data_IF_311295331706
#
_entry.id   IF_311295331706
#
_cell.length_a   1.000
_cell.length_b   1.000
_cell.length_c   1.000
_cell.angle_alpha   90.00
_cell.angle_beta   90.00
_cell.angle_gamma   90.00
#
_symmetry.space_group_name_H-M   'P 1'
#
loop_
_entity.id
_entity.type
_entity.pdbx_description
1 polymer ?
#
# COMPACT_ATOMS: atom_id res chain seq x y z
N UNK A 1 30.35 -66.73 29.31
CA UNK A 1 31.89 -66.79 28.68
C UNK A 1 32.48 -65.30 27.99
N UNK A 2 32.37 -64.06 29.35
CA UNK A 2 33.19 -63.08 28.24
C UNK A 2 34.29 -63.60 27.97
N UNK A 3 35.35 -62.94 27.02
CA UNK A 3 35.98 -61.64 27.73
C UNK A 3 36.15 -60.85 26.50
N UNK A 4 35.83 -59.39 27.08
CA UNK A 4 36.82 -58.37 27.88
C UNK A 4 38.38 -58.33 27.45
N UNK A 5 38.92 -57.12 27.40
CA UNK A 5 40.31 -56.71 27.04
C UNK A 5 40.91 -56.30 25.83
N UNK A 6 41.80 -55.77 25.42
CA UNK A 6 42.34 -54.05 26.50
C UNK A 6 43.28 -53.46 25.57
N UNK A 7 42.94 -52.12 25.43
CA UNK A 7 43.61 -51.38 26.04
C UNK A 7 45.08 -51.46 25.66
N UNK A 8 45.47 -50.35 24.81
CA UNK A 8 46.53 -50.07 24.92
C UNK A 8 47.10 -48.46 23.92
N UNK A 9 46.96 -47.08 24.66
CA UNK A 9 48.43 -46.49 25.14
C UNK A 9 48.71 -45.86 24.48
N UNK A 10 48.97 -44.72 24.31
CA UNK A 10 49.96 -44.11 24.90
C UNK A 10 51.16 -43.50 23.56
N UNK A 11 51.06 -42.52 23.26
CA UNK A 11 52.33 -41.79 22.78
C UNK A 11 51.80 -40.50 21.85
N UNK A 12 51.44 -39.32 22.32
CA UNK A 12 52.76 -38.34 22.52
C UNK A 12 53.18 -37.66 21.13
N UNK A 13 52.94 -36.10 21.46
CA UNK A 13 53.41 -35.82 19.90
C UNK A 13 52.81 -33.84 20.58
N UNK A 14 52.92 -33.36 21.63
CA UNK A 14 53.70 -32.47 21.57
C UNK A 14 53.21 -31.00 21.13
N UNK A 15 52.60 -29.41 21.87
CA UNK A 15 53.33 -28.80 22.92
C UNK A 15 53.81 -27.69 21.13
N UNK A 16 52.61 -26.07 22.03
CA UNK A 16 53.53 -25.16 22.25
C UNK A 16 51.91 -24.28 22.79
N UNK A 17 51.87 -23.95 24.21
CA UNK A 17 52.42 -23.36 25.10
C UNK A 17 52.35 -21.40 25.29
N UNK A 18 52.10 -21.37 26.62
CA UNK A 18 52.23 -20.11 26.73
C UNK A 18 51.55 -18.72 26.24
N UNK A 19 50.43 -18.44 26.73
CA UNK A 19 50.39 -17.53 27.55
C UNK A 19 49.62 -17.15 28.82
N UNK A 20 49.61 -16.81 30.39
CA UNK A 20 48.66 -16.48 31.29
C UNK A 20 49.12 -14.84 31.01
N UNK A 21 48.21 -14.53 32.00
CA UNK A 21 48.22 -13.03 33.43
C UNK A 21 47.14 -12.49 32.84
N UNK A 22 46.13 -12.33 33.83
CA UNK A 22 46.38 -12.02 35.00
C UNK A 22 45.44 -10.53 35.40
N UNK A 23 44.18 -10.66 36.04
CA UNK A 23 43.64 -9.22 36.85
C UNK A 23 43.55 -7.81 36.11
N UNK A 24 42.41 -7.54 37.14
CA UNK A 24 42.22 -5.91 37.03
C UNK A 24 41.48 -5.47 36.12
N UNK A 25 40.36 -5.16 36.68
CA UNK A 25 39.22 -4.18 36.57
C UNK A 25 40.08 -2.90 36.69
N UNK A 26 40.15 -2.29 36.13
CA UNK A 26 40.36 -0.16 36.40
C UNK A 26 38.91 0.79 35.85
N UNK A 27 38.36 1.14 36.60
CA UNK A 27 37.29 2.17 36.26
C UNK A 27 37.52 2.78 34.92
N UNK A 28 37.00 2.89 34.34
CA UNK A 28 36.92 3.72 33.02
C UNK A 28 35.62 4.62 33.91
N UNK A 29 35.80 5.87 34.27
CA UNK A 29 34.79 6.83 35.02
C UNK A 29 33.63 7.08 33.99
N UNK A 30 33.11 7.38 34.34
CA UNK A 30 31.62 8.25 33.90
C UNK A 30 32.08 9.32 32.85
N UNK A 31 32.04 9.16 31.43
CA UNK A 31 31.72 10.59 30.71
C UNK A 31 29.73 10.12 30.67
N UNK A 32 29.00 10.93 31.51
CA UNK A 32 27.53 11.22 31.83
C UNK A 32 26.77 11.99 30.52
N UNK A 33 27.78 12.08 29.36
CA UNK A 33 27.26 12.88 28.40
C UNK A 33 26.57 12.03 27.11
N UNK A 34 25.90 10.85 26.91
CA UNK A 34 25.36 9.98 25.89
C UNK A 34 24.59 9.15 25.70
N UNK A 35 24.10 9.33 27.39
CA UNK A 35 22.32 8.37 27.62
C UNK A 35 21.59 9.60 27.67
N UNK A 36 21.23 10.82 26.56
CA UNK A 36 20.53 11.51 26.30
C UNK A 36 20.03 11.18 24.82
N UNK A 37 20.88 10.22 24.35
CA UNK A 37 20.52 10.32 22.62
C UNK A 37 20.54 8.76 22.15
N UNK A 38 19.53 7.94 22.58
CA UNK A 38 19.15 6.70 22.49
C UNK A 38 18.07 7.21 21.96
N UNK A 39 17.61 8.35 20.91
CA UNK A 39 16.46 8.39 20.73
C UNK A 39 15.20 6.87 20.04
N UNK A 40 14.80 6.85 20.84
CA UNK A 40 14.09 5.18 20.07
C UNK A 40 13.81 5.81 18.84
N UNK A 41 13.94 4.45 17.49
CA UNK A 41 13.75 4.64 16.42
C UNK A 41 12.59 5.64 15.94
N UNK A 42 11.41 5.23 16.69
CA UNK A 42 9.82 5.96 16.80
C UNK A 42 10.24 7.18 17.07
N UNK A 43 11.09 7.53 18.13
CA UNK A 43 10.89 9.14 18.49
C UNK A 43 11.78 9.99 17.18
N UNK A 44 12.96 9.22 16.95
CA UNK A 44 13.32 9.81 15.48
C UNK A 44 12.53 10.24 14.09
N UNK A 45 11.70 9.25 13.87
CA UNK A 45 10.76 9.33 12.95
C UNK A 45 9.70 10.42 13.18
N UNK A 46 9.21 10.38 14.42
CA UNK A 46 8.05 11.47 15.01
C UNK A 46 8.78 12.82 14.83
N UNK A 47 10.45 13.34 15.25
CA UNK A 47 11.13 14.43 15.44
C UNK A 47 10.82 14.79 13.63
N UNK A 48 11.73 13.57 12.25
CA UNK A 48 11.35 13.97 11.09
C UNK A 48 10.13 13.90 10.68
N UNK A 49 8.96 13.90 11.62
CA UNK A 49 7.67 14.48 11.03
C UNK A 49 7.28 15.34 9.61
N UNK A 50 6.80 14.50 8.90
CA UNK A 50 6.52 15.68 7.53
C UNK A 50 7.26 16.76 7.19
N UNK A 51 8.37 16.77 6.42
CA UNK A 51 9.15 18.22 5.91
C UNK A 51 8.67 18.44 4.75
N UNK A 52 9.43 19.30 3.94
CA UNK A 52 9.05 20.34 2.39
C UNK A 52 8.24 19.33 1.64
N UNK A 53 8.68 18.52 1.28
CA UNK A 53 8.22 16.96 0.80
C UNK A 53 6.56 16.68 0.80
N UNK A 54 6.21 16.64 1.80
CA UNK A 54 5.06 16.70 1.62
C UNK A 54 3.93 18.22 1.80
N UNK A 55 4.42 18.88 1.47
CA UNK A 55 3.42 20.10 1.37
C UNK A 55 3.98 20.23 0.27
N UNK A 56 5.16 20.07 -0.84
CA UNK A 56 5.56 19.82 -2.03
C UNK A 56 4.52 19.07 -2.81
N UNK A 57 4.07 18.14 -2.17
CA UNK A 57 3.51 16.87 -2.49
C UNK A 57 1.79 17.57 -2.28
N UNK A 58 1.30 18.06 -1.46
CA UNK A 58 0.60 18.91 -1.50
C UNK A 58 -0.30 20.33 -1.87
N UNK A 59 0.74 20.67 -2.63
CA UNK A 59 0.67 21.95 -3.49
C UNK A 59 0.61 21.42 -4.86
N UNK A 60 1.50 20.18 -5.25
CA UNK A 60 1.70 19.71 -6.61
C UNK A 60 0.14 18.80 -6.61
N UNK A 61 -0.39 18.31 -5.82
CA UNK A 61 -1.83 17.55 -5.80
C UNK A 61 -3.06 18.49 -6.13
N UNK A 62 -3.16 19.74 -5.13
CA UNK A 62 -4.00 20.66 -5.12
C UNK A 62 -3.87 21.78 -6.91
N UNK A 63 -2.61 21.93 -7.42
CA UNK A 63 -2.01 22.78 -8.50
C UNK A 63 -3.01 21.87 -9.60
N UNK A 64 -2.47 20.40 -9.41
CA UNK A 64 -3.30 19.51 -10.54
C UNK A 64 -4.78 19.59 -10.61
N UNK A 65 -5.37 19.36 -8.99
CA UNK A 65 -6.97 19.38 -9.41
C UNK A 65 -7.44 21.17 -9.88
N UNK A 66 -6.53 21.98 -9.74
CA UNK A 66 -7.07 23.49 -10.47
C UNK A 66 -6.99 23.94 -11.63
N UNK A 67 -5.81 22.47 -12.23
CA UNK A 67 -5.63 22.66 -13.72
C UNK A 67 -6.44 22.03 -14.61
N UNK A 68 -7.59 20.60 -13.60
CA UNK A 68 -8.70 19.87 -14.27
C UNK A 68 -9.98 20.72 -15.21
N UNK A 69 -9.57 21.86 -14.25
CA UNK A 69 -11.01 23.02 -14.44
C UNK A 69 -11.22 23.82 -16.09
N UNK A 70 -9.85 23.92 -16.88
CA UNK A 70 -9.59 24.95 -17.78
C UNK A 70 -9.60 24.13 -19.32
N UNK A 71 -9.18 23.08 -19.50
CA UNK A 71 -7.94 22.70 -20.38
C UNK A 71 -9.35 21.16 -21.39
N UNK A 72 -10.72 21.75 -21.90
CA UNK A 72 -11.17 20.97 -22.70
C UNK A 72 -10.69 19.48 -23.64
N UNK A 73 -9.49 19.95 -23.61
CA UNK A 73 -8.30 18.33 -24.39
C UNK A 73 -7.08 18.24 -23.64
N UNK A 74 -6.53 18.90 -22.68
CA UNK A 74 -5.85 18.37 -21.26
C UNK A 74 -6.71 17.83 -20.39
N UNK A 75 -7.88 18.23 -20.28
CA UNK A 75 -8.70 17.51 -19.45
C UNK A 75 -8.48 16.55 -19.50
N UNK A 76 -8.83 15.51 -20.60
CA UNK A 76 -9.07 13.85 -20.19
C UNK A 76 -7.85 13.21 -19.94
N UNK A 77 -6.49 13.62 -20.36
CA UNK A 77 -5.22 13.71 -19.84
C UNK A 77 -5.15 13.46 -18.40
N UNK A 78 -5.34 14.57 -18.16
CA UNK A 78 -5.33 15.09 -15.94
C UNK A 78 -6.22 14.14 -15.49
N UNK A 79 -7.58 13.40 -16.02
CA UNK A 79 -8.42 12.60 -15.26
C UNK A 79 -7.88 11.01 -15.41
N UNK A 80 -7.25 10.85 -16.59
CA UNK A 80 -6.69 9.74 -16.69
C UNK A 80 -5.44 9.45 -15.89
N UNK A 81 -5.01 10.21 -15.79
CA UNK A 81 -3.62 10.35 -14.84
C UNK A 81 -4.39 10.37 -13.45
N UNK A 82 -5.35 11.00 -13.11
CA UNK A 82 -6.37 11.00 -11.66
C UNK A 82 -6.74 9.61 -11.67
N UNK A 83 -7.09 9.34 -12.69
CA UNK A 83 -7.69 7.67 -12.30
C UNK A 83 -6.54 6.91 -11.67
N UNK A 84 -5.47 6.09 -12.39
CA UNK A 84 -4.57 5.96 -12.06
C UNK A 84 -3.57 6.41 -10.60
N UNK A 85 -4.23 7.38 -10.30
CA UNK A 85 -3.52 7.54 -8.61
C UNK A 85 -4.67 7.23 -7.92
N UNK A 86 -5.91 6.78 -8.43
CA UNK A 86 -6.79 6.12 -7.12
C UNK A 86 -6.64 4.98 -7.24
N UNK A 87 -5.98 4.28 -8.22
CA UNK A 87 -6.12 2.57 -8.23
C UNK A 87 -4.78 2.22 -7.45
N UNK A 88 -4.10 3.32 -7.37
CA UNK A 88 -3.05 3.42 -6.39
C UNK A 88 -3.66 3.05 -4.83
N UNK A 89 -4.32 4.57 -4.88
CA UNK A 89 -4.68 4.63 -3.05
C UNK A 89 -5.66 3.64 -3.18
N UNK A 90 -6.34 3.12 -3.56
CA UNK A 90 -7.39 2.17 -3.58
C UNK A 90 -7.02 0.74 -2.53
N UNK A 91 -5.49 0.45 -3.80
CA UNK A 91 -5.00 -0.71 -3.47
C UNK A 91 -4.30 -0.66 -2.16
N UNK A 92 -3.55 0.63 -1.81
CA UNK A 92 -3.03 1.14 -0.28
C UNK A 92 -4.09 1.30 0.65
N UNK A 93 -5.36 1.29 0.30
CA UNK A 93 -6.45 1.72 1.45
C UNK A 93 -6.78 0.35 2.06
N UNK A 94 -7.30 -0.79 1.35
CA UNK A 94 -6.99 -2.38 0.88
C UNK A 94 -6.14 -2.66 1.96
N UNK A 95 -4.98 -2.46 1.64
CA UNK A 95 -3.77 -3.20 2.69
C UNK A 95 -4.14 -2.49 3.80
N UNK A 96 -4.17 -1.12 4.25
CA UNK A 96 -4.06 -0.82 5.41
C UNK A 96 -5.59 -1.53 6.38
N UNK A 97 -6.82 -1.04 5.30
CA UNK A 97 -7.70 -2.05 6.10
C UNK A 97 -7.59 -3.68 6.56
N UNK A 98 -7.27 -3.92 6.05
CA UNK A 98 -7.13 -5.73 6.30
C UNK A 98 -6.34 -5.94 7.55
N UNK A 99 -5.24 -4.85 7.71
CA UNK A 99 -4.39 -4.99 9.07
C UNK A 99 -5.52 -4.50 10.38
N UNK A 100 -6.01 -3.21 9.84
CA UNK A 100 -6.36 -2.45 11.01
C UNK A 100 -8.29 -3.07 11.62
N UNK A 101 -8.63 -4.04 10.35
CA UNK A 101 -9.90 -4.25 10.92
C UNK A 101 -9.44 -5.72 11.55
N UNK A 102 -8.53 -6.37 11.25
CA UNK A 102 -7.41 -7.56 12.01
C UNK A 102 -7.45 -7.52 13.59
N UNK A 103 -6.57 -6.39 13.70
CA UNK A 103 -6.42 -6.02 14.97
C UNK A 103 -7.50 -5.48 15.85
N UNK A 104 -8.48 -4.74 15.61
CA UNK A 104 -9.49 -4.40 16.03
C UNK A 104 -10.63 -5.17 16.38
N UNK A 105 -11.06 -5.99 15.28
CA UNK A 105 -11.91 -7.25 15.63
C UNK A 105 -11.50 -8.62 15.70
N UNK A 106 -10.07 -9.17 16.22
CA UNK A 106 -9.26 -10.42 16.11
C UNK A 106 -10.02 -10.88 15.03
N UNK A 107 -10.33 -10.68 13.99
CA UNK A 107 -10.69 -11.56 12.61
C UNK A 107 -10.02 -13.10 11.95
N UNK A 108 -10.80 -14.01 11.85
CA UNK A 108 -9.98 -15.12 11.03
C UNK A 108 -9.13 -14.96 10.24
N UNK A 109 -8.27 -15.54 9.73
CA UNK A 109 -7.49 -15.48 8.63
C UNK A 109 -8.55 -15.38 7.36
N UNK A 110 -9.73 -16.45 7.30
CA UNK A 110 -10.69 -16.86 6.63
C UNK A 110 -11.47 -15.03 6.78
N UNK A 111 -11.63 -14.88 7.03
CA UNK A 111 -12.86 -13.77 7.16
C UNK A 111 -11.97 -12.28 6.50
N UNK A 112 -10.58 -12.62 6.71
CA UNK A 112 -9.40 -11.67 6.44
C UNK A 112 -9.58 -11.75 4.70
N UNK A 113 -9.61 -12.74 4.03
CA UNK A 113 -9.42 -13.12 3.05
C UNK A 113 -10.81 -12.99 2.31
N UNK A 114 -11.38 -13.12 3.30
CA UNK A 114 -13.61 -12.74 2.85
C UNK A 114 -13.11 -11.29 2.25
N UNK A 115 -12.75 -10.35 2.71
CA UNK A 115 -12.63 -8.67 2.61
C UNK A 115 -12.15 -8.54 1.40
N UNK A 116 -11.38 -9.01 0.73
CA UNK A 116 -10.73 -8.95 -0.48
C UNK A 116 -11.15 -9.71 -1.76
N UNK A 117 -12.13 -10.66 -0.78
CA UNK A 117 -13.02 -11.66 -2.23
C UNK A 117 -14.04 -10.62 -2.65
N UNK A 118 -14.56 -9.70 -0.95
CA UNK A 118 -15.97 -9.14 -1.65
C UNK A 118 -15.51 -7.79 -2.48
N UNK A 119 -14.56 -7.32 -2.37
CA UNK A 119 -14.04 -6.63 -3.46
C UNK A 119 -13.77 -6.96 -4.64
N UNK A 120 -13.22 -7.48 -5.11
CA UNK A 120 -13.11 -8.62 -6.65
C UNK A 120 -14.44 -9.03 -6.75
N UNK A 121 -15.49 -9.65 -6.01
CA UNK A 121 -16.78 -9.97 -6.25
C UNK A 121 -17.42 -8.95 -6.76
N UNK A 122 -17.35 -7.58 -6.46
CA UNK A 122 -17.75 -6.58 -6.84
C UNK A 122 -17.02 -5.50 -7.85
N UNK A 123 -16.19 -5.83 -8.18
CA UNK A 123 -15.28 -5.28 -9.18
C UNK A 123 -15.63 -6.31 -10.64
N UNK A 124 -15.75 -7.59 -10.60
CA UNK A 124 -15.98 -8.03 -11.88
C UNK A 124 -17.58 -8.14 -12.66
N UNK A 125 -18.94 -7.88 -11.76
CA UNK A 125 -19.93 -7.22 -12.40
C UNK A 125 -19.48 -5.66 -12.79
N UNK A 126 -19.08 -4.65 -11.83
CA UNK A 126 -19.01 -3.23 -12.17
C UNK A 126 -18.11 -3.49 -13.43
N UNK A 127 -17.11 -4.15 -13.94
CA UNK A 127 -16.21 -3.96 -14.70
C UNK A 127 -17.25 -4.03 -16.55
N UNK A 128 -18.02 -4.95 -16.44
CA UNK A 128 -19.25 -5.58 -17.42
C UNK A 128 -20.28 -4.23 -17.51
N UNK A 129 -21.06 -4.17 -16.56
CA UNK A 129 -21.82 -2.59 -16.17
C UNK A 129 -21.31 -1.38 -16.45
N UNK A 130 -20.55 -1.45 -16.41
CA UNK A 130 -19.56 0.64 -16.54
C UNK A 130 -19.09 0.48 -18.25
N UNK A 131 -18.50 -0.68 -18.51
CA UNK A 131 -18.26 -1.06 -20.07
C UNK A 131 -19.63 -0.84 -20.96
N UNK A 132 -20.56 -1.25 -20.65
CA UNK A 132 -21.75 -1.06 -21.25
C UNK A 132 -22.31 0.05 -21.22
N UNK A 133 -22.58 0.68 -20.05
CA UNK A 133 -22.94 2.03 -19.59
C UNK A 133 -21.57 3.22 -20.14
N UNK A 134 -20.52 3.22 -20.47
CA UNK A 134 -19.20 3.92 -21.07
C UNK A 134 -20.37 3.73 -22.57
N UNK A 135 -20.36 2.94 -23.30
CA UNK A 135 -20.47 2.53 -24.50
C UNK A 135 -21.54 3.41 -25.05
N UNK A 136 -22.78 3.74 -23.94
CA UNK A 136 -24.34 3.90 -24.23
C UNK A 136 -24.80 5.02 -23.89
N UNK A 137 -24.11 5.30 -22.50
CA UNK A 137 -24.11 6.98 -22.17
C UNK A 137 -23.35 7.97 -22.46
N UNK A 138 -22.19 7.58 -22.97
CA UNK A 138 -20.91 8.09 -22.98
C UNK A 138 -20.21 8.12 -21.82
N UNK A 139 -18.95 8.00 -22.03
CA UNK A 139 -17.50 7.75 -20.96
C UNK A 139 -17.45 8.56 -19.69
N UNK A 140 -17.73 9.95 -20.50
CA UNK A 140 -17.73 11.29 -19.13
C UNK A 140 -18.72 10.87 -17.96
N UNK A 141 -19.53 10.55 -18.26
CA UNK A 141 -20.92 10.45 -17.63
C UNK A 141 -20.95 9.06 -16.65
N UNK A 142 -20.27 7.44 -17.36
CA UNK A 142 -19.87 6.73 -16.57
C UNK A 142 -19.41 6.99 -15.41
N UNK A 143 -18.39 7.67 -15.77
CA UNK A 143 -16.74 8.00 -15.03
C UNK A 143 -17.34 9.16 -13.19
N UNK A 144 -18.56 10.05 -13.84
CA UNK A 144 -18.61 11.07 -12.76
C UNK A 144 -19.83 9.99 -11.93
N UNK A 145 -20.65 8.86 -11.97
CA UNK A 145 -21.27 8.18 -11.63
C UNK A 145 -20.78 7.08 -10.98
N UNK A 146 -19.94 6.37 -10.98
CA UNK A 146 -18.89 5.56 -10.85
C UNK A 146 -18.25 6.52 -9.25
N UNK A 147 -17.63 7.66 -9.47
CA UNK A 147 -16.64 8.67 -8.84
C UNK A 147 -17.40 8.42 -7.58
N UNK A 148 -18.79 9.08 -8.09
CA UNK A 148 -20.11 9.52 -7.07
C UNK A 148 -19.88 7.93 -5.79
N UNK A 149 -20.77 7.16 -6.46
CA UNK A 149 -21.00 5.78 -5.73
C UNK A 149 -19.35 5.33 -5.26
N UNK A 150 -18.16 5.46 -5.63
CA UNK A 150 -17.03 5.47 -4.57
C UNK A 150 -16.99 6.24 -3.56
N UNK A 151 -17.36 7.54 -3.89
CA UNK A 151 -17.78 8.36 -2.70
C UNK A 151 -18.34 8.14 -1.28
N UNK A 152 -20.26 8.07 -1.75
CA UNK A 152 -20.54 7.40 -1.06
C UNK A 152 -20.90 6.44 -0.21
N UNK A 153 -19.87 5.05 -0.87
CA UNK A 153 -19.94 3.78 -0.13
C UNK A 153 -18.61 3.82 0.50
N UNK A 154 -17.72 4.75 0.26
CA UNK A 154 -16.41 5.11 0.64
C UNK A 154 -16.68 6.03 2.57
N UNK A 155 -17.36 7.04 1.74
CA UNK A 155 -18.21 7.43 3.52
C UNK A 155 -18.89 6.74 4.28
N UNK A 156 -19.54 5.90 3.78
CA UNK A 156 -20.48 5.10 4.51
C UNK A 156 -20.08 3.90 5.22
N UNK A 157 -18.58 3.18 4.19
CA UNK A 157 -17.78 2.38 5.11
C UNK A 157 -17.38 3.12 6.43
N UNK A 158 -17.40 3.90 6.59
CA UNK A 158 -16.42 4.75 8.36
C UNK A 158 -17.51 4.11 9.47
N UNK A 159 -18.74 4.25 9.08
CA UNK A 159 -19.81 4.12 10.35
C UNK A 159 -20.35 2.92 10.08
N UNK A 160 -19.81 1.81 9.92
CA UNK A 160 -19.94 0.33 9.52
C UNK A 160 -19.37 -0.20 10.94
N UNK A 161 -20.95 -1.08 11.67
CA UNK A 161 -20.35 -1.88 13.08
C UNK A 161 -20.10 -2.75 13.05
N UNK A 162 -20.04 -3.75 11.61
CA UNK A 162 -19.83 -5.08 11.44
C UNK A 162 -19.11 -5.37 10.08
N UNK A 163 -18.07 -6.10 10.52
CA UNK A 163 -17.75 -6.79 8.82
C UNK A 163 -17.86 -7.14 8.07
N UNK A 164 -19.47 -7.84 8.08
CA UNK A 164 -20.29 -7.90 6.94
C UNK A 164 -20.95 -6.80 6.50
N UNK A 165 -21.20 -5.45 6.82
CA UNK A 165 -21.81 -4.51 6.12
C UNK A 165 -20.40 -4.03 5.38
N UNK A 166 -19.06 -4.01 6.43
CA UNK A 166 -17.80 -3.25 5.85
C UNK A 166 -17.79 -4.18 4.19
N UNK A 167 -17.54 -5.76 4.04
CA UNK A 167 -17.46 -6.36 3.00
C UNK A 167 -18.73 -6.11 1.56
N UNK A 168 -19.87 -5.57 2.59
CA UNK A 168 -20.78 -4.73 1.57
C UNK A 168 -20.95 -4.29 0.75
N UNK A 169 -20.15 -2.58 1.88
CA UNK A 169 -19.58 -1.22 1.53
C UNK A 169 -18.17 -1.47 0.50
N UNK A 170 -17.06 -2.50 0.65
CA UNK A 170 -16.20 -3.33 -0.20
C UNK A 170 -16.17 -3.36 -1.33
N UNK A 171 -18.09 -4.13 -1.64
CA UNK A 171 -18.21 -4.75 -2.79
C UNK A 171 -18.84 -3.75 -3.64
N UNK A 172 -19.91 -2.95 -2.73
CA UNK A 172 -19.99 -1.82 -3.91
C UNK A 172 -19.27 -0.54 -4.09
N UNK A 173 -17.90 -0.18 -3.46
CA UNK A 173 -16.74 0.34 -3.65
C UNK A 173 -16.15 0.23 -5.37
N UNK A 174 -15.59 -1.66 -4.79
CA UNK A 174 -15.45 -1.87 -5.98
C UNK A 174 -15.94 -2.02 -6.94
N UNK A 175 -16.96 -2.26 -7.37
CA UNK A 175 -18.49 -1.64 -7.91
C UNK A 175 -17.98 -0.57 -8.84
N UNK A 176 -18.24 0.60 -8.28
CA UNK A 176 -17.58 1.47 -8.13
C UNK A 176 -15.68 1.76 -9.26
N UNK A 177 -14.97 1.09 -8.94
CA UNK A 177 -13.85 1.44 -8.95
C UNK A 177 -13.44 0.94 -10.22
N UNK A 178 -14.02 0.02 -10.48
CA UNK A 178 -14.09 -0.83 -12.36
C UNK A 178 -14.33 0.25 -13.46
N UNK A 179 -15.48 1.20 -13.03
CA UNK A 179 -16.34 2.45 -13.50
C UNK A 179 -15.12 3.39 -13.83
N UNK A 180 -14.20 3.54 -13.11
CA UNK A 180 -13.35 4.81 -13.12
C UNK A 180 -11.85 4.24 -13.74
N UNK A 181 -11.57 2.81 -13.87
CA UNK A 181 -10.61 2.26 -14.69
C UNK A 181 -11.17 2.36 -16.87
N UNK A 182 -12.48 2.64 -16.57
CA UNK A 182 -12.72 3.12 -18.10
C UNK A 182 -12.44 4.17 -18.99
N UNK A 183 -11.63 4.74 -17.70
CA UNK A 183 -11.36 6.40 -18.32
C UNK A 183 -9.70 6.44 -19.45
N UNK A 184 -9.30 5.08 -18.83
CA UNK A 184 -7.30 5.37 -18.79
C UNK A 184 -7.45 4.76 -20.52
N UNK A 185 -8.50 4.45 -21.09
CA UNK A 185 -9.07 4.16 -22.49
C UNK A 185 -8.85 5.62 -23.43
N UNK A 186 -8.85 6.53 -22.85
CA UNK A 186 -9.71 7.65 -23.33
C UNK A 186 -8.14 8.33 -24.39
N UNK A 187 -7.17 8.53 -23.71
CA UNK A 187 -6.10 9.39 -23.76
C UNK A 187 -5.44 8.61 -25.14
N UNK A 188 -5.53 7.07 -25.33
CA UNK A 188 -5.07 6.23 -26.57
C UNK A 188 -5.85 6.29 -27.35
N UNK A 189 -7.37 6.52 -27.73
CA UNK A 189 -8.18 6.70 -28.44
C UNK A 189 -7.47 8.51 -29.54
N UNK A 190 -7.57 9.44 -28.80
CA UNK A 190 -7.06 10.47 -28.79
C UNK A 190 -5.96 10.80 -29.63
N UNK A 191 -4.83 10.17 -29.02
CA UNK A 191 -3.36 9.72 -29.94
C UNK A 191 -3.39 9.24 -30.89
N UNK A 192 -4.40 7.67 -31.20
CA UNK A 192 -5.08 7.39 -32.41
C UNK A 192 -5.39 8.05 -33.71
N UNK A 193 -6.19 9.07 -33.33
CA UNK A 193 -6.98 10.24 -34.19
C UNK A 193 -6.17 10.98 -34.62
N UNK A 194 -5.25 11.76 -34.10
CA UNK A 194 -4.14 12.51 -34.40
C UNK A 194 -2.81 12.13 -35.00
N UNK A 195 -2.85 11.07 -34.70
CA UNK A 195 -1.23 10.44 -35.60
C UNK A 195 -2.40 10.19 -37.37
N UNK A 196 -3.39 9.96 -37.17
CA UNK A 196 -4.01 9.52 -38.49
C UNK A 196 -4.16 10.76 -38.97
N UNK A 197 -5.08 11.85 -38.57
CA UNK A 197 -4.88 12.80 -38.85
C UNK A 197 -3.69 13.40 -40.29
N UNK A 198 -2.45 13.14 -38.70
CA UNK A 198 -1.12 13.59 -39.56
C UNK A 198 -0.85 12.73 -40.79
N UNK A 199 -1.43 11.81 -40.47
CA UNK A 199 -0.62 10.84 -41.89
C UNK A 199 -1.36 11.26 -43.07
N UNK A 200 -2.37 12.71 -43.52
CA UNK A 200 -2.73 12.72 -44.15
C UNK A 200 -2.41 13.99 -45.16
#
# INVERSE_FOLDING_TARGET
>A
MPPTEVLDAAADGVVDDSAVTEDTSPTLSMDSADESNVLTIHEAIQRVGYGTFQKRLLLVSGLMFMAVRTYSSMSVVALSSYSSCQDAVEVMLLSFLQVLVKDEWHLTSTQQAGITAAVFAGELPGALFWGFFADKYGRRLGFLLSALCIAVFGIWSAFVPTVWWLMACRAMVGFGVSGNRSLFSVPSTVLYTLRRARAI
#
